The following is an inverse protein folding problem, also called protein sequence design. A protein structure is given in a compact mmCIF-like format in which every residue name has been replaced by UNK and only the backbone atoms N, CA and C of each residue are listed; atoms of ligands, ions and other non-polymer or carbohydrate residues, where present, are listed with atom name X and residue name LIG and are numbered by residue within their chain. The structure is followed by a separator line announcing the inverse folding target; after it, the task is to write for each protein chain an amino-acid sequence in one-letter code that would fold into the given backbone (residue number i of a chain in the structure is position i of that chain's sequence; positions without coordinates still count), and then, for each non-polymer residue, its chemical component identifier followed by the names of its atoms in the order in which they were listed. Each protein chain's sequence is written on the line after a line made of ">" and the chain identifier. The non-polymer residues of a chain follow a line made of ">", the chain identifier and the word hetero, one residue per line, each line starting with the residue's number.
data_IF_855583785895
#
_entry.id   IF_855583785895
#
_cell.length_a   1.000
_cell.length_b   1.000
_cell.length_c   1.000
_cell.angle_alpha   90.00
_cell.angle_beta   90.00
_cell.angle_gamma   90.00
#
_symmetry.space_group_name_H-M   'P 1'
#
loop_
_entity.id
_entity.type
_entity.pdbx_description
1 polymer ?
#
# COMPACT_ATOMS: atom_id res chain seq x y z
N UNK A 1 6.65 13.75 42.66
CA UNK A 1 5.76 14.87 41.81
C UNK A 1 6.42 14.30 40.46
N UNK A 2 6.16 13.90 39.40
CA UNK A 2 6.03 13.75 38.27
C UNK A 2 6.15 15.21 37.14
N UNK A 3 7.46 15.34 36.29
CA UNK A 3 7.23 16.64 35.68
C UNK A 3 6.55 16.83 34.75
N UNK A 4 5.99 15.59 34.66
CA UNK A 4 4.87 15.47 33.31
C UNK A 4 3.17 15.93 33.24
N UNK A 5 3.79 16.45 35.20
CA UNK A 5 1.58 17.16 35.45
C UNK A 5 1.79 18.42 35.37
N UNK A 6 2.45 19.31 34.77
CA UNK A 6 2.71 20.52 35.18
C UNK A 6 2.55 21.79 33.67
N UNK A 7 2.36 21.15 32.29
CA UNK A 7 2.48 21.34 31.05
C UNK A 7 1.15 21.18 30.54
N UNK A 8 -0.35 21.58 31.27
CA UNK A 8 -1.15 21.46 30.75
C UNK A 8 -2.64 21.89 31.64
N UNK A 9 -1.97 23.36 31.94
CA UNK A 9 -3.08 24.19 32.09
C UNK A 9 -3.98 24.36 30.77
N UNK A 10 -5.30 23.31 30.94
CA UNK A 10 -6.40 22.98 29.78
C UNK A 10 -6.90 24.85 29.70
N UNK A 11 -6.69 25.64 29.18
CA UNK A 11 -7.84 26.75 29.27
C UNK A 11 -9.11 26.19 27.70
N UNK A 12 -10.16 25.84 28.66
CA UNK A 12 -11.62 25.32 28.24
C UNK A 12 -11.42 25.87 26.80
N UNK A 13 -11.35 24.64 25.82
CA UNK A 13 -11.90 24.99 24.17
C UNK A 13 -13.23 24.83 23.89
N UNK A 14 -13.59 26.01 23.81
CA UNK A 14 -14.77 26.22 23.14
C UNK A 14 -15.36 24.79 22.47
N UNK A 15 -15.83 23.93 22.78
CA UNK A 15 -16.34 22.33 21.84
C UNK A 15 -17.46 22.99 20.99
N UNK A 16 -16.63 22.94 19.51
CA UNK A 16 -17.30 23.12 18.01
C UNK A 16 -18.39 21.68 18.09
N UNK A 17 -19.68 22.21 18.67
CA UNK A 17 -20.70 21.39 19.14
C UNK A 17 -21.80 20.97 17.88
N UNK A 18 -21.23 21.31 16.64
CA UNK A 18 -21.83 21.06 14.99
C UNK A 18 -21.61 20.15 14.09
N UNK A 19 -21.54 18.88 15.28
CA UNK A 19 -21.43 17.69 14.42
C UNK A 19 -22.31 16.66 14.48
N UNK A 20 -23.37 16.60 13.47
CA UNK A 20 -24.42 15.80 13.89
C UNK A 20 -24.20 14.26 14.32
N UNK A 21 -24.48 13.50 14.89
CA UNK A 21 -24.28 12.24 15.44
C UNK A 21 -24.43 11.20 14.32
N UNK A 22 -23.68 11.09 13.51
CA UNK A 22 -23.88 9.88 12.79
C UNK A 22 -24.26 8.34 13.09
N UNK A 23 -24.48 7.75 14.49
CA UNK A 23 -24.15 6.40 14.33
C UNK A 23 -23.47 5.40 14.46
N UNK A 24 -21.80 5.53 13.72
CA UNK A 24 -21.12 5.12 13.65
C UNK A 24 -20.73 4.29 15.41
N UNK A 25 -21.09 2.97 15.45
CA UNK A 25 -20.39 3.07 16.90
C UNK A 25 -18.61 2.60 17.58
N UNK A 26 -17.84 2.92 16.13
CA UNK A 26 -16.58 3.72 16.19
C UNK A 26 -15.69 4.77 15.31
N UNK A 27 -16.44 5.85 15.03
CA UNK A 27 -15.99 6.86 14.62
C UNK A 27 -15.29 7.21 15.45
N UNK A 28 -13.56 7.47 15.79
CA UNK A 28 -13.49 8.74 16.51
C UNK A 28 -13.35 9.76 15.47
N UNK A 29 -14.16 10.41 16.14
CA UNK A 29 -13.92 12.19 14.92
C UNK A 29 -12.44 12.70 15.74
N UNK A 30 -11.68 12.71 14.63
CA UNK A 30 -10.72 13.62 14.62
C UNK A 30 -10.68 15.22 14.66
N UNK A 31 -10.34 15.93 15.30
CA UNK A 31 -10.44 17.21 15.52
C UNK A 31 -9.77 17.57 13.69
N UNK A 32 -10.10 18.45 13.15
CA UNK A 32 -10.23 19.44 11.96
C UNK A 32 -8.94 20.06 12.39
N UNK A 33 -8.08 19.90 12.86
CA UNK A 33 -6.25 20.62 13.27
C UNK A 33 -5.90 19.75 12.07
N UNK A 34 -4.83 21.01 11.21
CA UNK A 34 -3.43 20.41 11.20
C UNK A 34 -2.81 19.81 11.86
N UNK A 35 -1.91 18.75 11.50
CA UNK A 35 -0.72 18.65 12.16
C UNK A 35 0.53 18.92 11.73
N UNK A 36 1.80 18.35 12.23
CA UNK A 36 2.74 19.45 12.45
C UNK A 36 3.46 18.28 11.21
N UNK A 37 3.35 17.31 10.77
CA UNK A 37 3.78 16.00 10.39
C UNK A 37 2.81 15.79 9.65
N UNK A 38 3.97 15.45 8.23
CA UNK A 38 3.23 14.73 6.71
C UNK A 38 3.57 13.73 6.59
N UNK A 39 2.30 12.64 6.23
CA UNK A 39 2.69 11.23 5.31
C UNK A 39 3.97 11.57 4.65
N UNK A 40 5.52 10.79 4.74
CA UNK A 40 5.97 10.59 3.84
C UNK A 40 5.77 9.95 2.39
N UNK A 41 5.96 9.93 0.88
CA UNK A 41 5.68 9.47 -0.02
C UNK A 41 6.55 8.08 -0.13
N UNK A 42 6.00 6.97 0.75
CA UNK A 42 7.11 5.79 0.85
C UNK A 42 6.93 5.07 -0.61
N UNK A 43 8.54 4.74 -1.04
CA UNK A 43 8.70 4.40 -2.00
C UNK A 43 8.07 3.00 -2.35
N UNK A 44 7.47 2.68 -3.44
CA UNK A 44 7.21 1.27 -3.82
C UNK A 44 8.33 0.43 -3.88
N UNK A 45 7.87 -0.55 -2.71
CA UNK A 45 8.74 -1.58 -3.00
C UNK A 45 8.53 -2.44 -4.48
N UNK A 46 10.29 -2.25 -4.31
CA UNK A 46 10.33 -3.00 -5.77
C UNK A 46 9.75 -4.76 -6.30
N UNK A 47 8.57 -4.29 -7.20
CA UNK A 47 8.11 -6.08 -7.64
C UNK A 47 9.31 -6.25 -8.03
N UNK A 48 9.29 -7.78 -8.01
CA UNK A 48 10.25 -8.68 -9.12
C UNK A 48 9.65 -7.97 -10.26
N UNK A 49 11.10 -7.94 -11.30
CA UNK A 49 10.92 -7.68 -12.69
C UNK A 49 9.80 -8.78 -13.35
N UNK A 50 9.38 -8.34 -13.84
CA UNK A 50 8.54 -9.65 -15.04
C UNK A 50 8.09 -10.78 -14.54
N UNK A 51 7.26 -10.60 -13.23
CA UNK A 51 6.41 -11.67 -13.11
C UNK A 51 5.34 -11.63 -13.81
N UNK A 52 4.57 -11.02 -14.38
CA UNK A 52 3.26 -11.00 -14.88
C UNK A 52 3.89 -12.01 -16.22
N UNK A 53 5.13 -12.02 -16.93
CA UNK A 53 5.73 -12.58 -17.75
C UNK A 53 5.75 -13.86 -17.92
N UNK A 54 6.40 -14.41 -16.63
CA UNK A 54 6.12 -15.46 -15.46
C UNK A 54 5.01 -16.45 -15.64
N UNK A 55 3.85 -15.37 -15.26
CA UNK A 55 2.99 -16.18 -14.77
C UNK A 55 2.52 -16.87 -16.07
N UNK A 56 2.31 -15.78 -17.31
CA UNK A 56 1.47 -16.37 -18.49
C UNK A 56 2.93 -17.78 -18.81
N UNK A 57 3.76 -17.61 -19.04
CA UNK A 57 4.81 -18.80 -19.18
C UNK A 57 4.43 -20.04 -18.70
N UNK A 58 4.06 -20.14 -16.85
CA UNK A 58 4.07 -20.89 -16.04
C UNK A 58 2.73 -21.75 -16.70
N UNK A 59 1.85 -20.36 -16.91
CA UNK A 59 0.50 -21.38 -17.41
C UNK A 59 0.24 -21.84 -18.32
N UNK A 60 1.03 -21.65 -19.39
CA UNK A 60 1.04 -22.08 -20.67
C UNK A 60 1.73 -23.49 -20.96
N UNK A 61 2.61 -23.74 -19.55
CA UNK A 61 3.42 -25.20 -19.63
C UNK A 61 2.23 -25.81 -18.92
N UNK A 62 1.69 -25.40 -17.84
CA UNK A 62 0.32 -26.04 -16.91
C UNK A 62 -0.32 -26.59 -18.11
N UNK A 63 -0.59 -26.52 -18.96
CA UNK A 63 -2.09 -26.30 -20.24
C UNK A 63 -1.59 -27.35 -21.30
N UNK A 64 0.21 -27.35 -21.40
CA UNK A 64 0.58 -28.36 -22.38
C UNK A 64 2.06 -29.19 -21.84
N UNK A 65 1.65 -30.08 -20.73
CA UNK A 65 2.43 -31.07 -19.89
C UNK A 65 3.73 -30.36 -19.56
N UNK A 66 4.31 -28.59 -19.67
CA UNK A 66 5.11 -28.43 -19.65
C UNK A 66 6.60 -28.67 -20.77
N UNK A 67 5.65 -28.75 -22.06
CA UNK A 67 5.97 -28.46 -22.94
C UNK A 67 6.95 -27.40 -23.64
N UNK A 68 8.20 -27.12 -23.58
CA UNK A 68 8.86 -25.86 -24.11
C UNK A 68 8.42 -25.36 -25.49
N UNK A 69 8.49 -26.34 -26.32
CA UNK A 69 8.38 -26.44 -27.90
C UNK A 69 6.67 -25.16 -27.80
N UNK A 70 5.73 -26.16 -27.19
CA UNK A 70 4.77 -25.53 -27.07
C UNK A 70 4.21 -24.34 -26.43
N UNK A 71 5.00 -23.80 -25.94
CA UNK A 71 5.32 -22.71 -24.37
C UNK A 71 6.27 -21.66 -25.42
N UNK A 72 6.88 -21.51 -26.87
CA UNK A 72 8.19 -20.88 -27.21
C UNK A 72 7.73 -19.51 -26.81
N UNK A 73 6.65 -18.73 -27.53
CA UNK A 73 6.27 -17.50 -27.62
C UNK A 73 6.04 -16.76 -25.86
N UNK A 74 5.38 -17.89 -25.13
CA UNK A 74 5.48 -17.14 -23.74
C UNK A 74 7.05 -17.20 -23.34
N UNK A 75 7.91 -18.17 -23.65
CA UNK A 75 9.53 -18.06 -23.36
C UNK A 75 10.20 -17.16 -23.52
N UNK A 76 9.68 -16.76 -24.89
CA UNK A 76 10.91 -15.64 -25.41
C UNK A 76 10.23 -14.18 -25.35
N UNK A 77 9.10 -13.79 -24.71
CA UNK A 77 8.56 -12.74 -24.35
C UNK A 77 8.84 -12.70 -22.58
N UNK A 78 8.74 -13.61 -21.80
CA UNK A 78 9.97 -13.71 -20.67
C UNK A 78 11.24 -13.42 -20.47
N UNK A 79 11.84 -14.09 -21.63
CA UNK A 79 13.48 -13.40 -21.75
C UNK A 79 13.48 -12.21 -22.20
N UNK A 80 12.76 -11.56 -23.12
CA UNK A 80 12.99 -10.11 -23.15
C UNK A 80 13.23 -9.02 -22.14
N UNK A 81 11.45 -9.76 -21.25
CA UNK A 81 11.17 -8.88 -20.37
C UNK A 81 12.52 -8.85 -19.26
N UNK A 82 13.25 -10.32 -19.12
CA UNK A 82 14.30 -10.40 -18.46
C UNK A 82 15.79 -9.28 -18.71
N UNK A 83 15.89 -9.80 -20.31
CA UNK A 83 17.27 -8.68 -20.72
C UNK A 83 16.99 -7.36 -20.79
N UNK A 84 15.58 -7.04 -20.73
CA UNK A 84 15.28 -5.40 -20.11
C UNK A 84 15.47 -5.11 -18.78
N UNK A 85 15.61 -5.82 -18.09
CA UNK A 85 15.78 -5.59 -16.66
C UNK A 85 17.24 -6.12 -16.01
N UNK A 86 18.24 -6.60 -16.87
CA UNK A 86 19.25 -6.81 -16.46
C UNK A 86 20.10 -5.09 -16.74
#
# INVERSE_FOLDING_TARGET
>A
MRPTDVLYKTVPLKKFTNYRDLGFKYKVVRIPALKDEIKSRQPKTESATCVNEMSRMMDCWKRTDFNQKACSKETDVFMQCVAAAE
#
